data_IF_376846143390
#
_entry.id   IF_376846143390
#
_cell.length_a   1.000
_cell.length_b   1.000
_cell.length_c   1.000
_cell.angle_alpha   90.00
_cell.angle_beta   90.00
_cell.angle_gamma   90.00
#
_symmetry.space_group_name_H-M   'P 1'
#
loop_
_entity.id
_entity.type
_entity.pdbx_description
1 polymer ?
#
# COMPACT_ATOMS: atom_id res chain seq x y z
N UNK A 1 41.67 4.64 6.76
CA UNK A 1 40.24 5.40 7.58
C UNK A 1 39.14 5.53 7.30
N UNK A 2 39.06 6.40 6.11
CA UNK A 2 37.72 7.25 5.53
C UNK A 2 37.00 5.87 4.91
N UNK A 3 37.25 4.37 4.74
CA UNK A 3 36.35 3.68 4.18
C UNK A 3 35.85 2.82 5.35
N UNK A 4 36.44 3.03 6.85
CA UNK A 4 35.84 2.52 7.88
C UNK A 4 34.23 3.27 8.46
N UNK A 5 34.97 4.33 8.19
CA UNK A 5 33.68 5.43 7.93
C UNK A 5 32.96 5.41 7.59
N UNK A 6 32.85 5.74 6.28
CA UNK A 6 31.74 5.60 4.85
C UNK A 6 31.28 4.11 5.50
N UNK A 7 32.07 2.94 5.70
CA UNK A 7 31.08 1.89 5.59
C UNK A 7 30.01 1.42 6.54
N UNK A 8 30.31 2.44 8.27
CA UNK A 8 29.55 2.59 8.50
C UNK A 8 28.17 3.61 8.50
N UNK A 9 28.90 4.85 8.30
CA UNK A 9 27.69 5.83 7.43
C UNK A 9 27.05 4.94 6.79
N UNK A 10 27.09 4.68 6.11
CA UNK A 10 25.98 3.49 4.81
C UNK A 10 25.37 2.94 5.71
N UNK A 11 25.54 1.63 6.07
CA UNK A 11 25.30 1.09 6.97
C UNK A 11 24.30 2.04 8.30
N UNK A 12 24.23 2.70 8.69
CA UNK A 12 23.64 3.78 9.59
C UNK A 12 22.50 4.17 8.60
N UNK A 13 23.02 4.28 7.53
CA UNK A 13 21.80 5.40 6.35
C UNK A 13 21.00 4.13 6.39
N UNK A 14 21.46 3.08 6.04
CA UNK A 14 20.68 1.66 5.70
C UNK A 14 19.59 1.85 6.44
N UNK A 15 20.37 1.45 7.87
CA UNK A 15 19.47 1.10 9.20
C UNK A 15 18.26 2.31 9.76
N UNK A 16 18.57 3.20 9.48
CA UNK A 16 17.78 4.50 9.61
C UNK A 16 16.22 4.17 8.83
N UNK A 17 16.93 4.53 7.26
CA UNK A 17 15.79 4.02 6.27
C UNK A 17 14.66 2.15 6.76
N UNK A 18 15.42 1.67 7.27
CA UNK A 18 14.68 0.26 7.36
C UNK A 18 13.74 0.41 8.60
N UNK A 19 14.16 0.95 10.00
CA UNK A 19 13.56 1.37 10.94
C UNK A 19 12.51 2.36 10.56
N UNK A 20 12.63 3.06 9.93
CA UNK A 20 11.28 4.10 9.14
C UNK A 20 10.30 3.51 8.44
N UNK A 21 10.97 2.16 7.64
CA UNK A 21 9.53 1.41 6.77
C UNK A 21 8.95 0.27 8.30
N UNK A 22 9.69 -0.08 9.05
CA UNK A 22 9.26 -0.65 10.04
C UNK A 22 8.31 0.31 10.85
N UNK A 23 8.43 0.82 10.77
CA UNK A 23 7.98 2.51 11.77
C UNK A 23 6.09 2.68 10.91
N UNK A 24 6.86 2.54 9.74
CA UNK A 24 5.46 2.61 8.87
C UNK A 24 4.51 1.91 8.91
N UNK A 25 4.98 0.79 8.59
CA UNK A 25 4.26 -1.12 9.01
C UNK A 25 3.34 -0.77 9.75
N UNK A 26 4.25 -0.64 11.60
CA UNK A 26 3.61 -0.64 12.29
C UNK A 26 2.21 0.05 12.80
N UNK A 27 2.64 1.71 11.84
CA UNK A 27 1.25 2.33 11.67
C UNK A 27 0.57 2.18 11.60
N UNK A 28 0.33 1.89 10.32
CA UNK A 28 -0.39 1.45 9.34
C UNK A 28 -0.88 0.07 9.40
N UNK A 29 -0.39 -0.54 10.49
CA UNK A 29 -1.30 -1.99 10.64
C UNK A 29 -2.37 -2.27 10.81
N UNK A 30 -3.18 -1.02 11.29
CA UNK A 30 -4.62 -0.64 11.87
C UNK A 30 -5.69 -0.20 10.19
N UNK A 31 -5.03 0.26 9.45
CA UNK A 31 -5.26 0.64 7.98
C UNK A 31 -5.74 -1.03 7.16
N UNK A 32 -7.08 -0.68 7.10
CA UNK A 32 -7.58 -1.98 6.57
C UNK A 32 -7.27 -1.92 5.07
N UNK A 33 -6.46 -2.83 4.64
CA UNK A 33 -6.34 -3.16 3.00
C UNK A 33 -4.69 -2.76 2.61
N UNK A 34 -3.90 -2.40 3.80
CA UNK A 34 -2.80 -1.93 3.79
C UNK A 34 -1.85 -2.99 3.79
N UNK A 35 -0.90 -2.64 2.50
CA UNK A 35 0.06 -3.92 2.21
C UNK A 35 1.99 -3.72 2.87
N UNK A 36 1.99 -4.94 3.36
CA UNK A 36 3.64 -4.71 3.79
C UNK A 36 4.70 -4.61 3.23
N UNK A 37 5.33 -3.33 3.42
CA UNK A 37 6.48 -3.46 2.69
C UNK A 37 7.57 -3.19 3.69
N UNK A 38 8.67 -4.63 2.34
CA UNK A 38 9.99 -4.93 3.20
C UNK A 38 10.97 -4.56 2.75
N UNK A 39 11.95 -4.07 3.29
CA UNK A 39 13.34 -3.16 2.46
C UNK A 39 14.31 -4.37 2.26
N UNK A 40 14.54 -4.24 1.00
CA UNK A 40 15.69 -5.32 0.56
C UNK A 40 16.82 -4.35 0.42
N UNK A 41 17.52 -4.91 1.35
CA UNK A 41 19.52 -3.98 1.44
C UNK A 41 20.32 -5.18 0.41
N UNK A 42 21.11 -4.28 -0.41
CA UNK A 42 22.03 -5.25 -1.06
C UNK A 42 23.68 -4.47 -0.40
N UNK A 43 24.79 -5.49 -0.61
CA UNK A 43 26.08 -4.56 -0.41
C UNK A 43 26.13 -4.36 -1.98
N UNK A 44 26.75 -3.17 -2.25
CA UNK A 44 27.46 -2.82 -3.39
C UNK A 44 28.76 -2.75 -3.23
N UNK A 45 29.46 -3.42 -4.45
CA UNK A 45 31.05 -3.48 -4.71
C UNK A 45 31.37 -2.05 -5.42
N UNK A 46 32.14 -1.55 -4.26
CA UNK A 46 33.02 -0.37 -4.90
C UNK A 46 34.07 -1.08 -6.36
N UNK A 47 34.33 -0.37 -6.87
CA UNK A 47 35.45 -0.75 -8.65
C UNK A 47 36.61 -0.67 -7.65
N UNK A 48 37.02 -0.94 -6.60
CA UNK A 48 37.99 -0.78 -5.45
C UNK A 48 38.06 -2.09 -5.25
N UNK A 49 36.83 -3.28 -5.02
CA UNK A 49 36.95 -4.21 -4.95
C UNK A 49 37.88 -5.39 -5.47
N UNK A 50 38.18 -5.43 -6.72
CA UNK A 50 39.11 -5.94 -7.32
C UNK A 50 40.53 -6.22 -6.73
N UNK A 51 40.61 -4.83 -5.96
CA UNK A 51 42.18 -4.49 -5.50
C UNK A 51 42.38 -4.74 -3.66
N UNK A 52 41.25 -4.53 -3.14
CA UNK A 52 40.91 -4.75 -1.78
C UNK A 52 39.45 -5.57 -1.24
N UNK A 53 40.11 -6.73 -1.51
CA UNK A 53 38.91 -7.79 -1.44
C UNK A 53 37.85 -8.26 -0.49
N UNK A 54 37.37 -6.82 0.27
CA UNK A 54 36.79 -6.77 1.54
C UNK A 54 36.44 -4.77 1.60
N UNK A 55 35.63 -4.39 0.65
CA UNK A 55 35.35 -2.92 0.90
C UNK A 55 33.73 -3.21 0.31
N UNK A 56 32.51 -3.45 1.20
CA UNK A 56 31.47 -2.96 0.56
C UNK A 56 30.62 -2.53 1.84
N UNK A 57 29.78 -1.20 1.57
CA UNK A 57 28.94 -0.97 1.92
C UNK A 57 27.35 -1.08 1.89
N UNK A 58 26.56 -1.06 2.58
CA UNK A 58 25.14 -1.34 2.26
C UNK A 58 24.43 -0.29 1.81
N UNK A 59 23.56 -0.15 0.96
CA UNK A 59 22.65 0.37 0.33
C UNK A 59 21.36 -0.16 0.51
N UNK A 60 20.17 -0.03 0.36
CA UNK A 60 19.22 -0.58 0.35
C UNK A 60 18.67 -0.42 -1.54
N UNK A 61 18.27 -1.57 -1.78
CA UNK A 61 18.28 -1.88 -3.47
C UNK A 61 16.66 -1.65 -3.95
N UNK A 62 15.88 -2.02 -2.84
CA UNK A 62 14.25 -1.84 -3.36
C UNK A 62 13.34 -2.44 -1.75
N UNK A 63 11.66 -1.50 -2.22
CA UNK A 63 10.63 -1.85 -1.52
C UNK A 63 10.10 -2.82 -2.25
N UNK A 64 10.07 -4.17 -1.47
CA UNK A 64 8.86 -5.12 -1.72
C UNK A 64 7.66 -5.07 -1.13
N UNK A 65 6.55 -4.99 -1.52
CA UNK A 65 5.08 -4.73 -1.00
C UNK A 65 4.50 -6.13 -1.19
N UNK A 66 4.32 -6.79 0.08
CA UNK A 66 3.64 -8.09 0.34
C UNK A 66 2.45 -7.76 -0.42
N UNK A 67 2.16 -9.01 -1.13
CA UNK A 67 0.04 -8.98 -1.40
C UNK A 67 -0.49 -9.82 -0.99
N UNK A 68 0.11 -10.83 -0.08
CA UNK A 68 -0.04 -11.77 0.92
C UNK A 68 -1.77 -11.38 1.07
N UNK A 69 -2.43 -12.25 1.70
CA UNK A 69 -3.67 -11.97 2.19
C UNK A 69 -3.57 -11.82 4.00
N UNK A 70 -4.32 -10.53 4.44
CA UNK A 70 -4.31 -10.71 6.02
C UNK A 70 -4.94 -11.42 6.55
N UNK A 71 -5.57 -10.90 7.82
CA UNK A 71 -6.48 -11.74 8.60
C UNK A 71 -7.55 -10.51 7.95
N UNK A 72 -8.83 -11.11 8.20
CA UNK A 72 -10.09 -11.11 8.04
C UNK A 72 -10.85 -10.72 9.17
N UNK A 73 -11.25 -9.80 9.33
CA UNK A 73 -12.17 -9.89 10.55
C UNK A 73 -13.69 -9.02 9.96
N UNK A 74 -14.50 -9.82 10.62
CA UNK A 74 -15.91 -9.71 10.58
C UNK A 74 -16.08 -8.09 11.62
N UNK A 75 -16.72 -7.06 10.50
CA UNK A 75 -17.78 -5.90 11.43
C UNK A 75 -19.21 -6.10 11.74
N UNK A 76 -19.53 -4.95 12.27
CA UNK A 76 -20.49 -4.93 12.59
C UNK A 76 -21.47 -4.14 11.12
N UNK A 77 -20.37 -3.11 10.72
CA UNK A 77 -21.45 -2.32 9.67
C UNK A 77 -21.48 -2.80 8.10
N UNK A 78 -22.71 -3.23 7.69
CA UNK A 78 -22.94 -3.33 6.39
C UNK A 78 -22.39 -2.73 5.04
N UNK A 79 -21.74 -1.45 5.32
CA UNK A 79 -20.88 -1.25 4.46
C UNK A 79 -19.27 -1.54 4.07
N UNK A 80 -18.89 -2.18 5.50
CA UNK A 80 -17.46 -2.61 5.83
C UNK A 80 -17.26 -3.57 4.53
N UNK A 81 -16.46 -4.13 3.56
CA UNK A 81 -16.15 -5.05 2.33
C UNK A 81 -15.24 -5.75 2.46
N UNK A 82 -14.63 -6.84 2.45
CA UNK A 82 -13.53 -7.08 2.61
C UNK A 82 -13.27 -8.45 1.68
N UNK A 83 -12.66 -7.94 0.52
CA UNK A 83 -12.26 -8.69 -0.42
C UNK A 83 -11.42 -9.65 -0.20
N UNK A 84 -11.91 -11.84 -0.94
CA UNK A 84 -11.02 -13.06 -0.71
C UNK A 84 -10.08 -13.08 -1.73
N UNK A 85 -8.89 -13.18 -1.91
CA UNK A 85 -8.34 -13.48 -2.55
C UNK A 85 -8.05 -12.35 -3.64
N UNK A 86 -7.34 -12.23 -5.23
CA UNK A 86 -6.85 -11.74 -5.74
C UNK A 86 -7.33 -9.98 -5.71
N UNK A 87 -7.05 -9.41 -6.45
CA UNK A 87 -8.44 -7.91 -6.79
C UNK A 87 -8.14 -6.91 -6.40
N UNK A 88 -8.71 -5.62 -6.69
CA UNK A 88 -9.08 -4.58 -5.75
C UNK A 88 -9.98 -3.59 -6.29
N UNK A 89 -11.11 -2.93 -5.46
CA UNK A 89 -11.76 -2.29 -5.88
C UNK A 89 -11.40 -1.23 -6.50
N UNK A 90 -12.33 -0.85 -7.40
CA UNK A 90 -12.31 0.88 -8.60
C UNK A 90 -12.39 1.97 -7.48
N UNK A 91 -11.67 2.69 -7.82
CA UNK A 91 -12.68 4.11 -7.17
C UNK A 91 -12.48 5.43 -8.25
N UNK A 92 -13.45 5.95 -8.48
CA UNK A 92 -13.19 7.46 -9.56
C UNK A 92 -11.95 8.39 -8.99
N UNK A 93 -11.02 9.28 -9.57
CA UNK A 93 -10.48 9.84 -8.73
C UNK A 93 -11.21 11.31 -9.24
N UNK A 94 -12.05 11.63 -8.50
CA UNK A 94 -13.05 12.84 -8.74
C UNK A 94 -12.69 14.26 -8.15
N UNK A 95 -11.02 14.38 -8.03
CA UNK A 95 -10.77 15.68 -7.41
C UNK A 95 -9.11 15.93 -8.16
N UNK A 96 -8.57 15.79 -8.88
CA UNK A 96 -7.38 15.87 -9.51
C UNK A 96 -7.71 16.00 -11.22
N UNK A 97 -7.03 17.12 -11.39
CA UNK A 97 -7.21 17.21 -13.16
C UNK A 97 -6.26 15.63 -13.81
N UNK A 98 -6.95 15.03 -13.80
CA UNK A 98 -6.90 13.68 -14.59
C UNK A 98 -8.19 12.66 -14.29
N UNK A 99 -8.91 12.48 -14.97
CA UNK A 99 -9.73 11.88 -14.96
C UNK A 99 -9.35 10.12 -15.40
N UNK A 100 -9.16 9.54 -14.08
CA UNK A 100 -8.42 8.03 -13.86
C UNK A 100 -9.22 7.32 -13.09
N UNK A 101 -9.05 6.19 -12.93
CA UNK A 101 -9.16 5.42 -11.67
C UNK A 101 -8.04 4.78 -10.94
N UNK A 102 -8.24 4.82 -9.92
CA UNK A 102 -7.64 4.42 -8.78
C UNK A 102 -8.11 3.53 -8.45
N UNK A 103 -7.22 2.34 -7.37
CA UNK A 103 -7.23 0.98 -6.79
C UNK A 103 -6.89 1.24 -4.86
N UNK A 104 -7.81 0.47 -4.50
CA UNK A 104 -8.34 0.04 -3.42
C UNK A 104 -8.38 -1.34 -2.66
N UNK A 105 -7.55 -1.56 -1.73
CA UNK A 105 -8.07 -2.58 -0.90
C UNK A 105 -8.67 -2.41 0.20
N UNK A 106 -8.99 -1.20 0.41
CA UNK A 106 -9.69 -0.35 1.72
C UNK A 106 -11.12 -0.80 1.94
N UNK A 107 -11.59 -1.40 2.79
CA UNK A 107 -12.84 -1.98 2.89
C UNK A 107 -14.10 -1.22 3.04
N UNK A 108 -13.51 0.14 3.92
CA UNK A 108 -14.44 1.17 4.10
C UNK A 108 -14.84 1.95 4.03
N UNK A 109 -16.53 1.40 3.56
CA UNK A 109 -17.36 2.40 2.38
C UNK A 109 -18.51 3.62 3.28
N UNK A 110 -18.77 4.48 2.60
CA UNK A 110 -19.72 5.25 3.27
C UNK A 110 -20.73 5.71 2.42
N UNK A 111 -21.93 6.21 2.55
CA UNK A 111 -22.77 6.95 1.25
C UNK A 111 -22.58 8.32 1.77
N UNK A 112 -22.41 8.98 0.27
CA UNK A 112 -22.31 10.66 0.18
C UNK A 112 -24.18 10.87 0.32
N UNK A 113 -24.24 12.51 0.44
CA UNK A 113 -25.78 12.46 0.47
C UNK A 113 -26.81 12.47 -0.81
N UNK A 114 -25.37 12.37 -2.12
CA UNK A 114 -26.20 12.11 -3.62
C UNK A 114 -26.74 10.28 -3.31
N UNK A 115 -26.58 9.37 -2.49
CA UNK A 115 -26.62 8.34 -2.36
C UNK A 115 -25.90 7.52 -3.33
N UNK A 116 -24.48 7.63 -3.37
CA UNK A 116 -24.00 6.72 -4.06
C UNK A 116 -22.42 6.82 -3.02
N UNK A 117 -21.72 5.22 -3.18
CA UNK A 117 -20.64 4.86 -2.54
C UNK A 117 -19.58 4.98 -2.93
N UNK A 118 -19.12 5.96 -1.73
CA UNK A 118 -18.01 6.18 -1.50
C UNK A 118 -16.67 5.93 -0.82
N UNK A 119 -15.86 5.55 -0.93
CA UNK A 119 -14.42 6.13 0.31
C UNK A 119 -14.78 6.84 0.99
N UNK A 120 -13.97 6.44 2.67
CA UNK A 120 -13.79 7.24 3.78
C UNK A 120 -13.39 8.76 2.99
N UNK A 121 -12.28 8.56 1.92
CA UNK A 121 -11.65 9.92 1.68
C UNK A 121 -12.70 10.47 0.25
N UNK A 122 -13.54 10.16 0.22
CA UNK A 122 -14.87 10.96 -0.74
C UNK A 122 -14.39 9.96 -2.53
N UNK A 123 -13.53 9.36 -2.19
CA UNK A 123 -13.60 8.52 -3.95
C UNK A 123 -15.11 7.34 -4.21
N UNK A 124 -15.46 7.92 -5.28
CA UNK A 124 -16.70 7.04 -5.88
C UNK A 124 -16.53 5.61 -6.39
N UNK A 125 -16.96 4.84 -5.44
CA UNK A 125 -16.61 3.10 -5.77
C UNK A 125 -17.18 3.03 -7.12
N UNK A 126 -16.26 2.27 -8.05
CA UNK A 126 -16.84 1.58 -9.34
C UNK A 126 -17.40 0.43 -9.94
N UNK A 127 -18.63 0.16 -9.76
CA UNK A 127 -19.16 -1.52 -10.66
C UNK A 127 -18.85 -1.66 -11.58
N UNK A 128 -19.34 -2.79 -12.34
CA UNK A 128 -19.46 -2.61 -14.22
C UNK A 128 -19.91 -1.94 -14.39
N UNK A 129 -20.79 -1.17 -14.02
CA UNK A 129 -21.84 -0.74 -14.74
C UNK A 129 -21.80 1.14 -14.55
N UNK A 130 -20.60 1.10 -13.71
CA UNK A 130 -20.57 2.92 -13.44
C UNK A 130 -20.66 2.99 -11.66
N UNK A 131 -20.65 4.22 -11.37
CA UNK A 131 -20.83 4.46 -9.94
C UNK A 131 -21.78 3.45 -9.19
N UNK A 132 -21.63 3.27 -8.20
CA UNK A 132 -22.34 2.34 -7.30
C UNK A 132 -23.65 3.53 -6.42
N UNK A 133 -25.00 3.48 -6.87
CA UNK A 133 -25.75 4.50 -6.23
C UNK A 133 -26.80 3.29 -5.54
N UNK A 134 -27.30 3.65 -4.27
CA UNK A 134 -27.91 3.02 -3.37
C UNK A 134 -29.34 3.61 -3.43
N UNK A 135 -29.63 4.12 -4.23
CA UNK A 135 -31.32 5.08 -3.94
C UNK A 135 -31.75 3.83 -5.34
N UNK A 136 -31.01 3.18 -5.95
CA UNK A 136 -31.83 2.00 -6.77
C UNK A 136 -31.52 0.40 -6.57
N UNK A 137 -31.08 0.53 -5.22
CA UNK A 137 -30.81 -0.85 -4.53
C UNK A 137 -32.11 -1.58 -3.94
N UNK A 138 -33.86 -0.72 -4.17
CA UNK A 138 -34.77 -1.68 -4.16
C UNK A 138 -35.14 -2.71 -5.56
N UNK A 139 -34.06 -2.66 -6.68
CA UNK A 139 -34.44 -3.56 -7.74
C UNK A 139 -33.00 -4.50 -7.75
N UNK A 140 -33.66 -5.72 -7.50
CA UNK A 140 -33.02 -7.05 -7.98
C UNK A 140 -31.60 -7.49 -7.59
N UNK A 141 -31.11 -8.11 -6.65
CA UNK A 141 -30.04 -8.97 -6.34
C UNK A 141 -30.65 -10.37 -6.59
N UNK A 142 -31.55 -10.44 -7.45
CA UNK A 142 -32.18 -12.26 -7.63
C UNK A 142 -31.77 -12.26 -8.71
N UNK A 143 -30.78 -13.07 -9.08
CA UNK A 143 -30.88 -13.64 -10.37
C UNK A 143 -29.81 -15.30 -10.59
#
# INVERSE_FOLDING_TARGET
MFEGLYNSASGMISQSFIQEIIAANIAKSVVPGYKKQTPVSESFETELSNYFKQVGGSKIKDIYTSFAQGNIKLTSNPLDVALTGGGFLVVENSTLEGSGNLYTRNGRLSINPDGVLVTLDGYPVLGEKGKISIKDATQDLTG
#
